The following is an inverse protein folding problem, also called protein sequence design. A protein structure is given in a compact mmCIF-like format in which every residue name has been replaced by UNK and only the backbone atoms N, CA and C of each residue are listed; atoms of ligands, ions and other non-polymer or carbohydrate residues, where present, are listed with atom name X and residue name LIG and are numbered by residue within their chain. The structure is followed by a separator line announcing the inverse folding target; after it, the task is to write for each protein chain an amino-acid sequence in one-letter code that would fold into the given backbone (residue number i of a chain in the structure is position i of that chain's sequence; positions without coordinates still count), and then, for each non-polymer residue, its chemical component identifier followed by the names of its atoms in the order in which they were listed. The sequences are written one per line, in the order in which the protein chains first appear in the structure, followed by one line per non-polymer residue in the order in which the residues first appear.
data_IF_525724696725
#
_entry.id   IF_525724696725
#
_cell.length_a   1.000
_cell.length_b   1.000
_cell.length_c   1.000
_cell.angle_alpha   90.00
_cell.angle_beta   90.00
_cell.angle_gamma   90.00
#
_symmetry.space_group_name_H-M   'P 1'
#
loop_
_entity.id
_entity.type
_entity.pdbx_description
1 polymer ?
#
# COMPACT_ATOMS: atom_id res chain seq x y z
N UNK A 1 -4.68 -30.28 -7.09
CA UNK A 1 -4.56 -30.34 -8.44
C UNK A 1 -3.70 -31.37 -8.77
N UNK A 2 -3.77 -31.96 -9.77
CA UNK A 2 -2.41 -32.83 -10.40
C UNK A 2 -1.46 -32.20 -10.55
N UNK A 3 -0.34 -32.11 -10.09
CA UNK A 3 1.02 -30.85 -10.44
C UNK A 3 1.25 -31.18 -12.30
N UNK A 4 1.20 -32.38 -12.87
CA UNK A 4 1.17 -31.67 -14.78
C UNK A 4 0.07 -31.51 -15.03
N UNK A 5 -0.85 -31.25 -14.76
CA UNK A 5 -2.13 -30.29 -14.99
C UNK A 5 -1.76 -28.53 -15.00
N UNK A 6 -1.09 -28.62 -13.40
CA UNK A 6 -0.85 -26.98 -12.98
C UNK A 6 0.43 -26.56 -14.09
N UNK A 7 1.44 -27.20 -14.28
CA UNK A 7 2.23 -26.74 -15.15
C UNK A 7 1.69 -26.51 -16.33
N UNK A 8 1.04 -27.52 -16.89
CA UNK A 8 0.39 -27.46 -18.31
C UNK A 8 -0.12 -25.78 -18.10
N UNK A 9 -1.36 -25.63 -17.25
CA UNK A 9 -2.21 -24.33 -17.07
C UNK A 9 -1.40 -23.18 -16.83
N UNK A 10 0.35 -23.27 -16.11
CA UNK A 10 1.30 -22.05 -15.68
C UNK A 10 1.92 -21.85 -17.11
N UNK A 11 2.30 -22.51 -18.28
CA UNK A 11 2.78 -22.23 -18.84
C UNK A 11 1.77 -21.81 -19.96
N UNK A 12 0.19 -22.09 -19.95
CA UNK A 12 -0.81 -21.57 -20.79
C UNK A 12 -1.27 -19.88 -20.65
N UNK A 13 -0.98 -19.76 -19.09
CA UNK A 13 -1.60 -18.12 -19.03
C UNK A 13 -0.70 -16.80 -19.10
N UNK A 14 1.27 -17.72 -19.50
CA UNK A 14 2.01 -16.80 -20.08
C UNK A 14 1.55 -16.41 -21.41
N UNK A 15 0.89 -17.21 -21.90
CA UNK A 15 0.57 -17.02 -23.69
C UNK A 15 -0.80 -16.41 -23.96
N UNK A 16 -2.25 -16.41 -23.00
CA UNK A 16 -3.20 -16.43 -23.19
C UNK A 16 -4.20 -15.50 -22.24
N UNK A 17 -3.85 -14.39 -22.50
CA UNK A 17 -4.62 -12.91 -21.58
C UNK A 17 -6.17 -13.53 -21.49
N UNK A 18 -7.41 -13.96 -22.52
CA UNK A 18 -8.61 -13.80 -22.59
C UNK A 18 -8.89 -15.11 -21.32
N UNK A 19 -8.09 -16.08 -20.77
CA UNK A 19 -8.85 -17.17 -20.08
C UNK A 19 -7.73 -16.76 -18.45
N UNK A 20 -7.04 -15.46 -18.14
CA UNK A 20 -6.21 -15.39 -17.38
C UNK A 20 -6.68 -15.58 -15.58
N UNK A 21 -7.40 -14.76 -15.72
CA UNK A 21 -8.56 -15.06 -14.39
C UNK A 21 -8.67 -16.61 -13.81
N UNK A 22 -9.39 -16.70 -15.06
CA UNK A 22 -10.45 -18.44 -14.75
C UNK A 22 -9.44 -19.63 -14.56
N UNK A 23 -8.38 -19.20 -15.02
CA UNK A 23 -6.90 -20.70 -15.29
C UNK A 23 -6.26 -20.26 -13.34
N UNK A 24 -5.74 -18.43 -13.28
CA UNK A 24 -5.44 -18.50 -12.09
C UNK A 24 -6.09 -19.06 -10.72
N UNK A 25 -7.25 -18.75 -10.82
CA UNK A 25 -8.29 -19.06 -9.53
C UNK A 25 -8.36 -20.59 -9.53
N UNK A 26 -7.71 -21.41 -10.54
CA UNK A 26 -7.44 -22.94 -10.39
C UNK A 26 -6.50 -23.23 -10.05
N UNK A 27 -5.45 -22.51 -9.89
CA UNK A 27 -4.22 -22.87 -9.47
C UNK A 27 -3.98 -22.39 -8.37
N UNK A 28 -4.63 -21.14 -7.88
CA UNK A 28 -4.52 -20.61 -6.78
C UNK A 28 -4.70 -21.06 -5.31
N UNK A 29 -5.47 -22.33 -5.48
CA UNK A 29 -6.35 -22.96 -4.19
C UNK A 29 -5.49 -23.78 -3.51
N UNK A 30 -4.91 -23.17 -2.54
CA UNK A 30 -4.76 -23.76 -1.18
C UNK A 30 -5.79 -24.69 -0.14
N UNK A 31 -5.55 -25.46 -0.19
CA UNK A 31 -7.02 -26.25 0.73
C UNK A 31 -6.64 -25.20 2.30
N UNK A 32 -8.21 -24.90 2.36
CA UNK A 32 -8.64 -24.52 3.49
C UNK A 32 -7.83 -23.01 3.72
N UNK A 33 -7.40 -22.46 2.82
CA UNK A 33 -6.95 -20.62 2.88
C UNK A 33 -8.24 -20.18 3.34
N UNK A 34 -9.38 -20.13 2.47
CA UNK A 34 -10.23 -19.47 2.69
C UNK A 34 -10.86 -19.63 3.78
N UNK A 35 -11.19 -20.52 4.54
CA UNK A 35 -11.66 -21.10 6.19
C UNK A 35 -10.47 -20.69 7.01
N UNK A 36 -9.15 -20.59 6.67
CA UNK A 36 -8.33 -19.96 7.78
C UNK A 36 -8.24 -18.28 7.49
N UNK A 37 -8.60 -17.44 6.12
CA UNK A 37 -8.55 -16.67 5.88
C UNK A 37 -9.81 -16.02 6.69
N UNK A 38 -11.24 -16.23 6.33
CA UNK A 38 -12.53 -15.95 7.49
C UNK A 38 -12.32 -16.06 8.38
N UNK A 39 -11.75 -16.70 9.31
CA UNK A 39 -11.55 -17.01 10.59
C UNK A 39 -10.00 -15.81 11.07
N UNK A 40 -9.51 -15.46 10.06
CA UNK A 40 -8.35 -14.71 10.73
C UNK A 40 -9.21 -13.07 10.74
N UNK A 41 -10.08 -12.82 9.58
CA UNK A 41 -10.95 -11.37 9.61
C UNK A 41 -11.76 -11.65 10.46
N UNK A 42 -12.43 -12.51 10.94
CA UNK A 42 -13.49 -12.54 12.51
C UNK A 42 -12.87 -12.08 13.17
N UNK A 43 -11.55 -12.64 13.61
CA UNK A 43 -10.37 -12.48 14.76
C UNK A 43 -10.14 -10.89 14.72
N UNK A 44 -9.68 -9.90 13.60
CA UNK A 44 -9.66 -8.32 13.53
C UNK A 44 -10.70 -7.82 13.46
N UNK A 45 -11.46 -7.61 14.59
CA UNK A 45 -12.67 -6.42 14.17
C UNK A 45 -12.30 -5.54 13.60
N UNK A 46 -11.32 -4.76 13.90
CA UNK A 46 -10.99 -3.65 12.63
C UNK A 46 -10.47 -3.88 11.42
N UNK A 47 -10.77 -4.69 10.95
CA UNK A 47 -10.63 -5.28 9.12
C UNK A 47 -11.64 -5.46 8.58
N UNK A 48 -11.56 -4.45 7.30
CA UNK A 48 -13.02 -4.87 6.56
C UNK A 48 -11.87 -5.38 5.30
N UNK A 49 -12.45 -6.37 4.55
CA UNK A 49 -12.22 -6.90 3.36
C UNK A 49 -12.90 -5.90 2.17
N UNK A 50 -12.28 -5.09 1.50
CA UNK A 50 -12.53 -4.12 0.20
C UNK A 50 -13.08 -4.79 -1.14
N UNK A 51 -11.89 -5.85 -1.18
CA UNK A 51 -11.25 -6.55 -2.85
C UNK A 51 -11.80 -7.75 -2.28
N UNK A 52 -12.00 -8.68 -3.14
CA UNK A 52 -11.51 -10.13 -3.16
C UNK A 52 -11.28 -10.98 -4.48
N UNK A 53 -10.01 -10.77 -5.05
CA UNK A 53 -9.64 -11.11 -6.12
C UNK A 53 -8.51 -12.44 -5.78
N UNK A 54 -8.18 -13.63 -7.12
CA UNK A 54 -7.70 -14.40 -6.71
C UNK A 54 -5.95 -13.99 -6.82
N UNK A 55 -5.32 -12.87 -7.14
CA UNK A 55 -4.39 -12.52 -6.90
C UNK A 55 -4.17 -11.71 -5.96
N UNK A 56 -5.35 -11.16 -5.55
CA UNK A 56 -4.67 -10.09 -4.45
C UNK A 56 -6.23 -9.60 -4.25
N UNK A 57 -5.86 -9.30 -2.49
CA UNK A 57 -7.03 -8.74 -1.62
C UNK A 57 -6.82 -7.46 -1.17
N UNK A 58 -7.69 -6.92 -0.88
CA UNK A 58 -7.50 -5.74 0.10
C UNK A 58 -8.50 -5.45 1.23
N UNK A 59 -7.65 -5.02 2.47
CA UNK A 59 -7.86 -4.96 3.38
C UNK A 59 -7.86 -3.77 3.98
N UNK A 60 -9.03 -3.14 4.72
CA UNK A 60 -8.75 -1.40 5.29
C UNK A 60 -8.57 -2.19 7.18
N UNK A 61 -7.65 -1.54 7.69
CA UNK A 61 -7.67 -1.78 8.99
C UNK A 61 -7.64 -0.08 9.68
N UNK A 62 -8.81 -0.23 10.30
CA UNK A 62 -9.05 1.05 11.19
C UNK A 62 -8.29 1.00 12.92
N UNK A 63 -7.84 2.25 12.45
CA UNK A 63 -7.08 2.82 13.81
C UNK A 63 -8.07 3.19 15.12
N UNK A 64 -8.89 3.97 14.35
CA UNK A 64 -9.77 4.72 14.69
C UNK A 64 -10.93 4.79 14.06
N UNK A 65 -11.92 6.02 14.83
CA UNK A 65 -12.73 6.22 13.52
C UNK A 65 -12.91 7.00 12.38
N UNK A 66 -11.25 8.20 12.37
CA UNK A 66 -11.50 9.03 11.25
C UNK A 66 -10.09 8.18 10.58
N UNK A 67 -9.23 7.33 11.10
CA UNK A 67 -7.76 6.58 10.51
C UNK A 67 -7.76 5.40 10.24
N UNK A 68 -7.43 4.99 9.28
CA UNK A 68 -7.34 3.01 8.80
C UNK A 68 -6.16 3.21 8.38
N UNK A 69 -5.96 2.33 8.19
CA UNK A 69 -4.41 1.81 6.47
C UNK A 69 -5.03 1.09 5.87
N UNK A 70 -4.51 0.71 4.76
CA UNK A 70 -5.09 -0.04 3.18
C UNK A 70 -3.89 -1.22 3.35
N UNK A 71 -4.26 -2.33 3.31
CA UNK A 71 -3.46 -3.72 3.18
C UNK A 71 -3.63 -3.68 1.82
N UNK A 72 -2.90 -4.23 0.50
CA UNK A 72 -2.71 -4.86 -0.95
C UNK A 72 -2.17 -6.40 -0.53
N UNK A 73 -3.19 -7.12 -0.43
CA UNK A 73 -2.46 -8.82 0.25
C UNK A 73 -1.69 -9.37 -1.56
N UNK A 74 -0.93 -9.30 -1.75
CA UNK A 74 -0.30 -9.22 -3.47
C UNK A 74 0.09 -10.98 -3.69
N UNK A 75 -0.28 -11.74 -3.98
CA UNK A 75 0.07 -12.98 -3.83
C UNK A 75 0.88 -13.68 -4.90
N UNK A 76 2.29 -13.27 -4.75
CA UNK A 76 3.58 -13.33 -5.44
C UNK A 76 3.84 -14.59 -5.56
N UNK A 77 3.37 -15.51 -5.38
CA UNK A 77 3.39 -17.49 -5.07
C UNK A 77 2.45 -17.91 -5.86
N UNK A 78 2.11 -17.13 -6.59
CA UNK A 78 0.79 -18.17 -7.16
C UNK A 78 1.32 -19.25 -8.50
N UNK A 79 2.52 -18.80 -9.50
CA UNK A 79 2.87 -19.18 -9.75
C UNK A 79 4.47 -20.30 -9.21
N UNK A 80 4.49 -19.98 -7.82
CA UNK A 80 5.61 -21.42 -7.11
C UNK A 80 5.31 -22.64 -7.68
N UNK A 81 6.86 -22.69 -7.94
CA UNK A 81 7.71 -24.20 -8.41
C UNK A 81 7.99 -24.85 -6.97
N UNK A 82 8.32 -26.31 -6.83
CA UNK A 82 8.96 -26.88 -5.67
C UNK A 82 10.86 -26.35 -6.02
N UNK A 83 11.38 -25.99 -7.18
CA UNK A 83 12.98 -25.68 -7.91
C UNK A 83 12.81 -24.12 -8.31
N UNK A 84 12.67 -23.06 -7.87
CA UNK A 84 12.19 -22.04 -8.09
C UNK A 84 13.62 -21.14 -8.41
N UNK A 85 13.58 -19.87 -9.95
CA UNK A 85 14.96 -19.35 -10.20
C UNK A 85 14.38 -18.55 -9.99
N UNK A 86 15.26 -17.79 -9.61
CA UNK A 86 15.20 -15.98 -9.39
C UNK A 86 15.10 -15.53 -10.95
N UNK A 87 14.77 -14.60 -11.14
CA UNK A 87 14.22 -14.01 -12.34
C UNK A 87 13.70 -14.74 -13.35
N UNK A 88 12.55 -15.52 -12.70
CA UNK A 88 12.04 -16.18 -14.02
C UNK A 88 10.56 -16.35 -13.55
N UNK A 89 9.95 -15.68 -12.09
CA UNK A 89 8.72 -15.59 -11.99
C UNK A 89 7.59 -14.34 -12.69
N UNK A 90 6.39 -14.91 -12.68
CA UNK A 90 5.82 -13.64 -13.64
C UNK A 90 4.42 -12.76 -12.73
N UNK A 91 4.32 -11.95 -12.79
CA UNK A 91 3.20 -11.46 -12.03
C UNK A 91 2.12 -10.89 -13.05
N UNK A 92 0.96 -11.28 -13.09
CA UNK A 92 -0.22 -11.01 -14.10
C UNK A 92 -0.87 -9.90 -13.85
N UNK A 93 -0.07 -9.11 -14.96
CA UNK A 93 -0.40 -7.40 -14.54
C UNK A 93 -1.99 -6.77 -14.86
N UNK A 94 -2.32 -7.26 -15.82
CA UNK A 94 -3.75 -7.17 -16.34
C UNK A 94 -4.55 -7.10 -14.64
N UNK A 95 -4.30 -8.44 -14.34
CA UNK A 95 -5.23 -8.62 -12.90
C UNK A 95 -4.95 -8.08 -11.72
N UNK A 96 -4.36 -6.90 -11.86
CA UNK A 96 -3.76 -6.12 -10.83
C UNK A 96 -4.60 -4.44 -11.23
N UNK A 97 -5.03 -4.78 -12.15
CA UNK A 97 -5.67 -2.97 -12.38
C UNK A 97 -7.00 -1.86 -11.52
N UNK A 98 -7.28 -3.26 -10.71
CA UNK A 98 -8.24 -2.71 -9.21
C UNK A 98 -7.52 -2.42 -8.11
N UNK A 99 -5.79 -2.41 -7.87
CA UNK A 99 -5.24 -1.60 -6.99
C UNK A 99 -4.85 -0.05 -6.84
N UNK A 100 -5.43 0.43 -6.56
CA UNK A 100 -5.28 2.08 -6.43
C UNK A 100 -4.46 2.25 -5.04
N UNK A 101 -4.26 3.73 -5.35
CA UNK A 101 -3.88 4.57 -3.99
C UNK A 101 -5.04 5.07 -3.51
N UNK A 102 -5.06 4.77 -2.03
CA UNK A 102 -6.30 5.08 -1.23
C UNK A 102 -5.31 6.47 -0.57
N UNK A 103 -5.92 8.01 -1.03
CA UNK A 103 -5.59 8.92 -0.08
C UNK A 103 -6.29 9.51 1.22
N UNK A 104 -7.23 8.84 1.54
CA UNK A 104 -8.13 9.08 2.66
C UNK A 104 -7.06 8.02 3.76
N UNK A 105 -6.58 7.28 3.17
CA UNK A 105 -5.87 6.31 4.34
C UNK A 105 -4.77 7.11 4.63
N UNK A 106 -3.97 6.83 5.51
CA UNK A 106 -2.95 7.02 6.38
C UNK A 106 -1.84 6.33 6.15
N UNK A 107 -1.75 5.33 5.54
CA UNK A 107 -0.94 4.79 5.02
C UNK A 107 -1.63 3.65 4.35
N UNK A 108 -0.94 3.29 2.55
CA UNK A 108 -1.11 2.45 2.08
C UNK A 108 0.07 1.11 2.41
N UNK A 109 -0.49 -0.12 2.64
CA UNK A 109 1.27 -0.97 3.06
C UNK A 109 0.79 -1.97 1.73
N UNK A 110 2.13 -2.67 1.02
CA UNK A 110 1.55 -4.05 0.20
C UNK A 110 2.60 -5.04 0.79
N UNK A 111 1.90 -6.31 0.88
CA UNK A 111 2.81 -7.32 1.05
C UNK A 111 2.38 -8.11 -0.04
N UNK A 112 4.15 -8.97 -0.12
CA UNK A 112 3.98 -9.27 -1.31
C UNK A 112 4.82 -10.54 -0.41
N UNK A 113 4.78 -11.84 -1.06
CA UNK A 113 5.82 -12.94 -0.36
C UNK A 113 7.24 -12.84 -0.90
N UNK A 114 7.29 -13.11 -2.39
CA UNK A 114 8.45 -13.20 -3.28
C UNK A 114 9.13 -11.17 -3.77
N UNK A 115 10.57 -11.24 -3.41
CA UNK A 115 11.04 -10.09 -3.95
C UNK A 115 10.76 -9.82 -5.09
N UNK A 116 10.76 -8.57 -5.83
CA UNK A 116 10.49 -8.16 -7.28
C UNK A 116 11.50 -8.82 -8.07
N UNK A 117 12.63 -8.82 -7.80
CA UNK A 117 14.12 -9.55 -8.56
C UNK A 117 13.60 -11.26 -9.01
N UNK A 118 13.04 -11.97 -8.34
CA UNK A 118 12.55 -12.96 -8.46
C UNK A 118 11.47 -13.00 -9.75
N UNK A 119 11.46 -12.07 -10.24
CA UNK A 119 10.34 -11.90 -11.47
C UNK A 119 11.18 -11.57 -12.83
N UNK A 120 10.85 -12.32 -13.82
CA UNK A 120 11.52 -11.44 -15.26
C UNK A 120 11.61 -10.22 -15.20
N UNK A 121 12.52 -9.82 -15.79
CA UNK A 121 13.10 -8.17 -15.85
C UNK A 121 12.18 -7.36 -16.14
N UNK A 122 11.44 -7.82 -17.33
CA UNK A 122 10.12 -6.83 -18.30
C UNK A 122 9.07 -7.08 -16.53
N UNK A 123 8.49 -7.69 -16.10
CA UNK A 123 8.11 -7.98 -15.92
C UNK A 123 7.85 -7.08 -13.85
N UNK A 124 9.16 -7.53 -13.46
CA UNK A 124 9.32 -6.94 -12.17
C UNK A 124 9.45 -5.57 -12.53
N UNK A 125 10.03 -4.45 -13.79
CA UNK A 125 9.95 -3.18 -13.58
C UNK A 125 7.92 -2.95 -14.05
N UNK A 126 7.40 -3.14 -14.04
CA UNK A 126 5.99 -3.10 -14.97
C UNK A 126 5.69 -3.20 -12.88
N UNK A 127 5.90 -4.53 -11.94
CA UNK A 127 5.35 -4.62 -10.55
C UNK A 127 6.01 -3.46 -10.16
N UNK A 128 7.09 -3.44 -9.86
CA UNK A 128 7.67 -2.23 -8.92
C UNK A 128 7.16 -0.74 -9.24
N UNK A 129 7.03 -0.47 -10.73
CA UNK A 129 6.11 0.91 -11.05
C UNK A 129 4.86 0.31 -10.55
N UNK A 130 3.66 -0.48 -10.42
CA UNK A 130 3.01 -0.51 -9.77
C UNK A 130 2.63 -0.43 -8.46
N UNK A 131 3.30 -1.21 -7.86
CA UNK A 131 3.74 -1.39 -5.96
C UNK A 131 4.15 0.29 -5.59
N UNK A 132 5.07 0.93 -6.13
CA UNK A 132 5.61 2.43 -6.22
C UNK A 132 4.40 3.08 -6.00
N UNK A 133 3.16 3.22 -6.69
CA UNK A 133 2.12 3.70 -7.21
C UNK A 133 1.24 3.73 -6.05
N UNK A 134 0.93 2.34 -5.64
CA UNK A 134 -0.09 1.94 -4.81
C UNK A 134 0.15 1.98 -3.29
N UNK A 135 1.80 2.08 -3.25
CA UNK A 135 2.11 1.83 -1.35
C UNK A 135 2.95 2.98 -0.88
N UNK A 136 2.93 3.27 0.13
CA UNK A 136 4.09 4.03 0.87
C UNK A 136 5.10 3.01 1.55
N UNK A 137 4.78 1.51 1.98
CA UNK A 137 5.70 1.05 2.43
C UNK A 137 5.17 -0.63 1.52
N UNK A 138 6.44 -1.16 1.49
CA UNK A 138 6.09 -2.49 0.65
C UNK A 138 6.80 -3.47 2.05
N UNK A 139 6.12 -5.20 1.76
CA UNK A 139 6.68 -6.04 2.92
C UNK A 139 7.37 -6.79 2.35
N UNK A 140 7.85 -7.66 1.98
CA UNK A 140 8.63 -9.21 1.43
C UNK A 140 9.45 -9.72 2.28
N UNK A 141 9.58 -10.94 1.93
CA UNK A 141 10.58 -11.86 2.97
C UNK A 141 11.23 -12.84 1.93
N UNK A 142 10.82 -14.15 1.86
CA UNK A 142 11.32 -15.64 1.13
C UNK A 142 12.93 -15.48 1.06
N UNK A 143 13.49 -14.61 1.27
CA UNK A 143 15.36 -15.01 1.11
C UNK A 143 16.12 -14.87 2.74
N UNK A 144 15.12 -14.69 3.99
CA UNK A 144 15.51 -15.14 5.34
C UNK A 144 16.21 -14.46 5.70
N UNK A 145 16.73 -13.25 4.66
CA UNK A 145 17.23 -11.39 5.34
C UNK A 145 16.93 -10.74 5.31
N UNK A 146 17.43 -10.04 6.24
CA UNK A 146 16.74 -8.53 6.92
C UNK A 146 17.26 -7.36 6.06
N UNK A 147 16.55 -6.80 5.30
CA UNK A 147 17.35 -5.12 4.71
C UNK A 147 15.78 -4.31 5.00
N UNK A 148 16.35 -2.88 4.35
CA UNK A 148 15.53 -1.86 4.81
C UNK A 148 16.14 -1.01 3.25
N UNK A 149 15.29 -1.01 2.64
CA UNK A 149 15.50 0.02 1.42
C UNK A 149 14.62 1.33 0.98
N UNK A 150 14.81 2.30 1.03
CA UNK A 150 14.23 3.80 0.63
C UNK A 150 14.40 3.83 -0.73
N UNK A 151 13.35 4.11 -1.89
CA UNK A 151 13.35 4.52 -2.98
C UNK A 151 12.75 5.66 -3.07
N UNK A 152 13.43 6.13 -3.74
CA UNK A 152 12.80 7.87 -4.03
C UNK A 152 12.83 7.70 -5.78
N UNK A 153 11.48 8.06 -6.10
CA UNK A 153 11.39 8.30 -7.30
C UNK A 153 10.35 9.99 -7.52
N UNK A 154 9.68 10.17 -8.51
CA UNK A 154 9.26 11.28 -8.74
C UNK A 154 7.72 11.48 -8.06
N UNK A 155 7.33 10.02 -8.06
CA UNK A 155 6.35 10.02 -6.97
C UNK A 155 5.95 9.88 -5.33
N UNK A 156 7.61 9.90 -5.11
CA UNK A 156 7.62 10.23 -3.40
C UNK A 156 8.76 9.19 -2.87
N UNK A 157 9.19 8.81 -1.61
CA UNK A 157 9.52 7.72 -1.26
C UNK A 157 8.63 6.54 -0.97
N UNK A 158 9.43 5.29 -1.59
CA UNK A 158 8.47 3.89 -0.61
C UNK A 158 9.39 3.62 0.12
N UNK A 159 9.07 2.92 0.87
CA UNK A 159 9.87 2.07 1.96
C UNK A 159 9.90 0.46 1.83
N UNK A 160 10.72 -0.18 1.30
CA UNK A 160 10.69 -1.47 1.13
C UNK A 160 11.79 -2.17 2.46
N UNK A 161 10.69 -2.86 2.99
CA UNK A 161 10.99 -3.79 4.03
C UNK A 161 10.86 -5.75 4.09
N UNK A 162 12.52 -6.28 4.20
CA UNK A 162 12.67 -7.39 3.64
C UNK A 162 12.16 -8.17 5.55
N UNK A 163 11.58 -9.03 5.42
CA UNK A 163 11.64 -9.57 6.77
C UNK A 163 12.51 -10.84 7.18
N UNK A 164 13.12 -10.92 8.22
CA UNK A 164 14.03 -12.06 8.47
C UNK A 164 12.84 -13.20 8.71
N UNK A 165 13.46 -14.61 9.22
CA UNK A 165 12.84 -15.87 9.75
C UNK A 165 12.26 -15.95 10.86
N UNK A 166 11.09 -16.19 11.16
CA UNK A 166 10.96 -16.91 12.80
C UNK A 166 11.39 -17.89 13.13
N UNK A 167 12.03 -18.90 11.73
CA UNK A 167 12.50 -20.02 12.35
C UNK A 167 13.28 -20.59 11.10
N UNK A 168 14.47 -20.48 10.73
CA UNK A 168 15.42 -21.19 9.77
C UNK A 168 14.80 -22.72 9.71
N UNK A 169 14.86 -23.49 8.71
CA UNK A 169 14.92 -24.79 8.41
C UNK A 169 16.31 -25.65 8.93
N UNK A 170 17.22 -24.93 8.08
CA UNK A 170 18.63 -24.93 8.65
C UNK A 170 19.67 -25.07 9.71
N UNK A 171 18.70 -23.78 10.15
CA UNK A 171 19.37 -24.15 11.97
C UNK A 171 18.40 -23.27 13.08
N UNK A 172 17.85 -23.74 13.67
CA UNK A 172 16.65 -23.18 14.45
C UNK A 172 16.92 -22.21 15.48
N UNK A 173 18.29 -22.21 15.50
CA UNK A 173 18.93 -20.93 16.17
C UNK A 173 18.74 -19.17 15.36
N UNK A 174 18.43 -19.55 13.87
CA UNK A 174 18.47 -18.35 13.19
C UNK A 174 16.85 -18.21 13.70
N UNK A 175 16.76 -16.89 14.02
CA UNK A 175 15.56 -16.42 14.20
C UNK A 175 14.81 -14.72 14.11
N UNK A 176 14.85 -14.29 13.69
CA UNK A 176 14.30 -12.86 13.65
C UNK A 176 13.31 -12.36 13.51
N UNK A 177 12.59 -11.11 13.60
CA UNK A 177 11.78 -10.70 13.04
C UNK A 177 11.62 -9.03 13.56
N UNK A 178 10.75 -8.31 12.71
CA UNK A 178 10.63 -6.63 12.33
C UNK A 178 10.04 -6.22 13.28
N UNK A 179 9.80 -5.17 14.23
CA UNK A 179 8.58 -4.13 14.73
C UNK A 179 8.60 -2.87 13.81
N UNK A 180 7.34 -2.66 13.66
CA UNK A 180 7.53 -0.86 13.36
C UNK A 180 6.34 -0.55 14.11
N UNK A 181 7.07 0.78 14.93
CA UNK A 181 6.04 1.47 15.89
C UNK A 181 5.88 2.56 15.13
N UNK A 182 4.51 3.01 14.73
CA UNK A 182 4.11 4.39 14.17
C UNK A 182 3.59 5.02 15.45
N UNK A 183 4.01 6.43 16.09
CA UNK A 183 3.67 7.11 17.10
C UNK A 183 2.60 8.07 16.34
N UNK A 184 1.06 8.35 16.39
CA UNK A 184 0.37 9.06 16.13
C UNK A 184 -0.47 9.97 17.65
N UNK A 185 -0.12 11.37 17.05
CA UNK A 185 -0.76 12.28 18.03
C UNK A 185 -1.52 13.00 17.21
N UNK A 186 -2.89 13.27 17.54
CA UNK A 186 -4.36 13.92 17.01
C UNK A 186 -4.20 13.69 15.40
N UNK A 187 -4.42 12.66 15.23
CA UNK A 187 -4.43 12.02 13.91
C UNK A 187 -2.95 12.60 12.57
N UNK A 188 -1.91 12.93 13.25
CA UNK A 188 -0.59 13.08 12.91
C UNK A 188 0.40 12.14 12.86
N UNK A 189 0.96 11.48 12.49
CA UNK A 189 2.49 10.39 12.71
C UNK A 189 3.26 11.65 12.93
N UNK A 190 4.07 11.65 13.92
CA UNK A 190 4.60 12.34 14.76
C UNK A 190 6.12 11.54 14.35
N UNK A 191 6.18 9.96 14.87
CA UNK A 191 7.40 9.25 14.40
C UNK A 191 7.47 7.51 13.86
N UNK A 192 7.83 7.29 13.27
CA UNK A 192 8.15 5.58 12.92
C UNK A 192 9.77 5.48 13.53
N UNK A 193 9.69 4.30 14.09
CA UNK A 193 10.72 3.40 14.30
C UNK A 193 10.26 1.83 13.72
N UNK A 194 11.65 1.04 13.02
CA UNK A 194 12.00 0.22 12.95
C UNK A 194 13.09 -0.19 13.93
N UNK A 195 12.09 -1.46 14.83
CA UNK A 195 13.41 -2.74 15.53
C UNK A 195 13.76 -3.68 15.13
N UNK A 196 15.02 -4.45 14.91
CA UNK A 196 15.10 -5.62 13.93
C UNK A 196 15.27 -6.30 15.28
N UNK A 197 14.81 -7.48 15.65
CA UNK A 197 15.24 -8.55 16.35
C UNK A 197 15.86 -9.59 15.81
N UNK A 198 16.94 -9.82 16.88
CA UNK A 198 17.01 -11.86 16.14
C UNK A 198 17.22 -12.73 17.79
N UNK A 199 17.26 -14.00 17.90
CA UNK A 199 17.90 -14.30 18.97
C UNK A 199 18.78 -14.55 19.33
N UNK A 200 19.33 -14.63 20.10
CA UNK A 200 20.74 -14.75 20.70
C UNK A 200 20.54 -15.99 21.71
N UNK A 201 20.98 -17.24 21.25
CA UNK A 201 21.30 -18.34 21.70
C UNK A 201 21.88 -18.45 23.23
N UNK A 202 22.67 -17.49 23.74
CA UNK A 202 23.56 -17.50 25.32
C UNK A 202 22.52 -16.56 26.32
N UNK A 203 21.69 -15.94 25.97
CA UNK A 203 21.16 -15.40 26.71
C UNK A 203 19.64 -15.62 26.72
N UNK A 204 19.13 -16.28 25.76
CA UNK A 204 17.53 -17.27 25.31
C UNK A 204 16.72 -16.24 25.59
N UNK A 205 17.21 -14.96 24.57
CA UNK A 205 15.56 -14.26 24.83
C UNK A 205 15.94 -13.78 22.96
N UNK A 206 15.39 -12.48 22.82
CA UNK A 206 15.42 -11.97 21.14
C UNK A 206 16.12 -10.38 22.04
N UNK A 207 17.06 -10.20 21.19
CA UNK A 207 17.61 -8.78 21.14
C UNK A 207 17.70 -8.20 19.74
N UNK A 208 17.65 -6.68 20.16
CA UNK A 208 17.58 -5.49 19.29
C UNK A 208 19.15 -5.85 18.76
N UNK A 209 19.16 -6.06 17.29
CA UNK A 209 20.45 -5.53 16.33
C UNK A 209 20.46 -4.66 15.91
N UNK A 210 19.23 -3.96 15.37
CA UNK A 210 19.67 -2.64 14.61
C UNK A 210 17.83 -1.77 15.44
N UNK A 211 18.63 -0.57 15.06
CA UNK A 211 17.47 -0.06 15.80
C UNK A 211 17.62 1.62 14.64
N UNK A 212 16.36 1.50 13.44
CA UNK A 212 16.74 2.89 12.68
C UNK A 212 15.09 3.63 12.81
N UNK A 213 15.64 5.09 13.32
CA UNK A 213 14.25 5.78 12.65
C UNK A 213 14.37 6.42 11.35
N UNK A 214 12.81 5.86 11.05
CA UNK A 214 12.32 6.03 9.63
C UNK A 214 12.30 7.42 9.57
N UNK A 215 12.72 8.19 9.12
CA UNK A 215 12.82 9.59 8.67
C UNK A 215 11.66 9.80 7.78
N UNK A 216 10.43 10.63 8.07
CA UNK A 216 9.05 11.34 7.55
C UNK A 216 9.77 12.33 6.80
N UNK A 217 10.31 12.24 6.07
CA UNK A 217 10.01 13.58 4.60
C UNK A 217 8.93 12.91 4.04
N UNK A 218 8.06 11.49 4.48
CA UNK A 218 7.30 10.58 3.67
C UNK A 218 6.56 11.65 3.87
N UNK A 219 6.38 13.10 4.43
CA UNK A 219 5.03 14.11 3.55
C UNK A 219 5.62 14.19 2.15
N UNK A 220 5.28 13.15 0.94
CA UNK A 220 5.72 13.69 -0.39
C UNK A 220 5.47 15.17 -0.74
N UNK A 221 7.48 15.64 -0.57
CA UNK A 221 7.36 16.93 -1.05
C UNK A 221 6.81 16.94 -2.48
N UNK A 222 5.91 17.20 -2.98
CA UNK A 222 5.00 17.10 -4.22
C UNK A 222 5.51 18.41 -4.55
N UNK A 223 7.15 18.99 -4.72
CA UNK A 223 7.16 20.67 -5.61
C UNK A 223 7.39 20.30 -6.72
N UNK A 224 7.87 19.47 -7.57
CA UNK A 224 8.10 19.22 -8.87
C UNK A 224 7.03 19.19 -9.69
N UNK A 225 6.82 20.00 -10.02
CA UNK A 225 5.68 20.08 -11.47
C UNK A 225 4.10 21.19 -11.41
N UNK A 226 4.38 22.07 -10.30
CA UNK A 226 3.53 22.92 -9.94
C UNK A 226 3.17 23.76 -11.53
N UNK A 227 4.28 24.06 -12.47
CA UNK A 227 3.87 24.81 -13.66
C UNK A 227 3.34 23.76 -15.29
N UNK A 228 2.60 23.05 -14.54
CA UNK A 228 1.40 22.42 -16.26
C UNK A 228 0.60 22.41 -15.73
N UNK A 229 -0.23 23.43 -15.34
CA UNK A 229 -1.68 23.36 -14.40
C UNK A 229 -2.85 22.46 -15.19
N UNK A 230 -2.75 21.01 -14.77
CA UNK A 230 -3.37 20.22 -15.22
C UNK A 230 -3.56 19.04 -14.11
N UNK A 231 -3.17 18.75 -12.90
CA UNK A 231 -3.08 17.84 -11.79
C UNK A 231 -3.75 18.36 -10.56
N UNK A 232 -4.81 17.58 -10.39
CA UNK A 232 -5.05 17.78 -8.84
C UNK A 232 -3.78 16.97 -7.94
N UNK A 233 -3.57 17.89 -7.01
CA UNK A 233 -2.12 17.03 -6.47
C UNK A 233 -2.12 17.48 -5.08
N UNK A 234 -2.87 18.19 -4.69
CA UNK A 234 -3.57 18.36 -3.44
C UNK A 234 -4.72 17.87 -3.46
N UNK A 235 -4.74 16.87 -3.06
CA UNK A 235 -6.42 15.54 -3.08
C UNK A 235 -6.82 16.04 -1.63
N UNK A 236 -7.87 17.81 -1.67
CA UNK A 236 -8.96 17.48 -0.38
C UNK A 236 -9.12 16.17 -0.28
N UNK A 237 -9.01 15.58 1.12
CA UNK A 237 -9.71 13.90 1.48
C UNK A 237 -11.08 14.39 0.88
N UNK A 238 -11.96 13.22 0.41
CA UNK A 238 -13.16 13.53 0.32
C UNK A 238 -13.88 13.47 1.32
N UNK A 239 -13.53 13.16 2.26
CA UNK A 239 -14.41 13.93 3.59
C UNK A 239 -14.34 15.64 3.96
N UNK A 240 -13.00 15.60 3.64
CA UNK A 240 -12.57 16.99 3.53
C UNK A 240 -13.78 17.90 2.51
N UNK A 241 -13.44 17.63 1.32
CA UNK A 241 -14.22 17.95 0.30
C UNK A 241 -15.94 18.14 0.35
N UNK A 242 -16.39 17.33 0.74
CA UNK A 242 -17.57 17.29 1.40
C UNK A 242 -17.79 18.23 2.32
N UNK A 243 -16.95 18.06 3.33
CA UNK A 243 -16.92 19.52 4.28
C UNK A 243 -17.02 20.73 3.94
N UNK A 244 -16.20 21.33 3.13
CA UNK A 244 -16.07 22.36 2.44
C UNK A 244 -17.14 23.03 1.22
N UNK A 245 -17.46 21.92 1.08
CA UNK A 245 -18.36 22.30 0.10
C UNK A 245 -19.95 21.96 0.33
N UNK A 246 -19.93 21.54 1.71
CA UNK A 246 -21.48 21.58 2.49
C UNK A 246 -21.62 23.60 2.98
N UNK A 247 -22.84 23.38 2.48
CA UNK A 247 -23.65 24.84 3.00
C UNK A 247 -24.23 24.90 4.20
N UNK A 248 -23.81 23.91 5.41
CA UNK A 248 -24.82 23.58 6.29
C UNK A 248 -25.82 23.97 6.25
N UNK A 249 -26.86 24.13 5.12
CA UNK A 249 -28.19 24.11 5.23
C UNK A 249 -28.90 23.60 3.96
N UNK A 250 -29.97 22.71 3.96
CA UNK A 250 -30.48 21.71 3.17
C UNK A 250 -31.15 22.94 1.99
N UNK A 251 -30.40 23.26 1.17
CA UNK A 251 -31.33 24.18 -0.43
C UNK A 251 -31.11 23.21 -1.22
N UNK A 252 -32.62 23.76 -2.06
CA UNK A 252 -32.83 22.79 -3.14
C UNK A 252 -32.98 23.70 -4.20
N UNK A 253 -32.25 24.01 -5.16
CA UNK A 253 -32.55 24.60 -6.41
C UNK A 253 -33.73 23.71 -7.60
N UNK A 254 -35.18 24.73 -8.09
CA UNK A 254 -36.01 23.82 -8.50
C UNK A 254 -35.55 23.30 -9.63
N UNK A 255 -34.24 23.89 -10.17
CA UNK A 255 -33.07 23.15 -12.01
C UNK A 255 -32.81 22.20 -11.60
N UNK A 256 -31.64 22.68 -10.68
CA UNK A 256 -30.11 22.72 -10.38
C UNK A 256 -30.21 21.17 -8.97
N UNK A 257 -31.09 21.14 -7.78
CA UNK A 257 -31.26 19.91 -7.22
C UNK A 257 -30.74 20.84 -5.74
N UNK A 258 -29.79 19.81 -4.71
CA UNK A 258 -29.00 20.32 -3.74
C UNK A 258 -27.69 20.97 -4.64
N UNK A 259 -28.03 22.24 -3.98
CA UNK A 259 -26.36 23.14 -4.10
C UNK A 259 -25.75 22.73 -2.91
N UNK A 260 -24.48 23.03 -3.44
CA UNK A 260 -22.93 22.91 -3.12
C UNK A 260 -22.50 24.54 -2.65
N UNK A 261 -21.54 24.63 -1.76
CA UNK A 261 -20.77 26.09 -1.25
C UNK A 261 -20.17 26.81 -2.41
N UNK A 262 -19.50 25.91 -3.39
CA UNK A 262 -19.22 25.87 -4.31
C UNK A 262 -19.99 26.90 -5.42
N UNK A 263 -21.41 26.30 -5.66
CA UNK A 263 -22.28 26.86 -6.36
C UNK A 263 -22.72 28.47 -6.61
N UNK A 264 -22.87 28.66 -4.84
CA UNK A 264 -22.84 30.04 -4.47
C UNK A 264 -21.76 31.03 -4.14
N UNK A 265 -20.61 30.82 -4.19
CA UNK A 265 -19.48 30.86 -3.20
C UNK A 265 -19.04 31.99 -4.20
N UNK A 266 -18.93 33.16 -3.93
CA UNK A 266 -17.94 34.33 -5.44
C UNK A 266 -17.18 34.38 -4.46
N UNK A 267 -15.76 34.40 -4.85
CA UNK A 267 -14.28 34.93 -4.73
C UNK A 267 -14.12 36.27 -4.18
N UNK A 268 -13.62 36.63 -3.00
CA UNK A 268 -13.62 38.21 -2.83
C UNK A 268 -12.79 38.71 -4.09
N UNK A 269 -12.87 39.40 -4.38
CA UNK A 269 -12.09 40.92 -5.19
C UNK A 269 -10.54 41.08 -4.47
N UNK A 270 -9.19 40.34 -4.80
CA UNK A 270 -8.62 40.71 -4.09
C UNK A 270 -7.70 42.39 -4.36
N UNK A 271 -8.26 42.71 -5.75
CA UNK A 271 -7.58 43.73 -6.22
C UNK A 271 -7.58 45.06 -4.95
N UNK A 272 -8.47 45.20 -4.03
CA UNK A 272 -8.33 46.78 -2.96
C UNK A 272 -7.58 46.09 -1.56
N UNK A 273 -7.05 44.88 -1.35
CA UNK A 273 -6.49 44.76 0.19
C UNK A 273 -5.24 45.18 0.12
N UNK A 274 -4.64 45.69 -0.67
CA UNK A 274 -3.25 45.68 -0.93
C UNK A 274 -2.85 47.83 -1.18
N UNK A 275 -3.94 48.24 -1.29
CA UNK A 275 -3.85 49.52 -1.47
C UNK A 275 -4.52 50.58 0.37
N UNK A 276 -5.13 49.87 1.01
CA UNK A 276 -5.08 50.47 2.02
C UNK A 276 -4.06 50.58 2.99
N UNK A 277 -3.18 49.95 2.77
CA UNK A 277 -1.68 49.92 4.24
C UNK A 277 -0.95 51.53 3.66
N UNK A 278 -1.14 51.84 2.45
CA UNK A 278 -0.30 52.56 1.71
C UNK A 278 -0.48 54.71 2.39
N UNK A 279 -1.44 54.64 2.94
CA UNK A 279 -2.40 55.58 3.26
C UNK A 279 -2.42 56.30 4.83
N UNK A 280 -1.41 56.04 5.22
CA UNK A 280 -1.28 56.07 6.94
C UNK A 280 0.03 57.14 7.64
N UNK A 281 0.60 57.99 6.30
CA UNK A 281 1.92 58.77 7.00
C UNK A 281 1.69 60.18 6.39
N UNK A 282 1.29 60.73 7.27
CA UNK A 282 1.00 62.59 7.61
C UNK A 282 1.60 62.99 8.72
#
# INVERSE_FOLDING_TARGET
MDSVIRETILERIKDNEDKRENLIQKITLQDHYDDYFSKFMEFWESSELISDFPIFKVVNFSINEDQKIKINLINTAWDSTLHENAGTKYMPMTELQGLEYDNDALFNFSIIHHPTHWLEPNNKREFDHLLENVSDFIFTGHEHQESQISKISPLGETIILEGNVLQENSDPKISGFNIITIEIENSIVVNIDLEQFAWDSQQNMYIVNDFEEIKIDTMRRRINHASTGENNRFFIKESMSKFINDLGAYVVHPRHGNLLLNDIFVYPDFENSLEEKKISKI
#
